data_IF_201391190260
#
_entry.id   IF_201391190260
#
_cell.length_a   1.000
_cell.length_b   1.000
_cell.length_c   1.000
_cell.angle_alpha   90.00
_cell.angle_beta   90.00
_cell.angle_gamma   90.00
#
_symmetry.space_group_name_H-M   'P 1'
#
loop_
_entity.id
_entity.type
_entity.pdbx_description
1 polymer ?
#
# COMPACT_ATOMS: atom_id res chain seq x y z
N UNK A 1 -8.00 8.31 17.80
CA UNK A 1 -6.63 8.00 18.15
C UNK A 1 -5.83 7.52 16.77
N UNK A 2 -4.68 8.11 16.62
CA UNK A 2 -3.64 8.23 15.68
C UNK A 2 -2.53 6.75 15.93
N UNK A 3 -2.87 5.91 15.51
CA UNK A 3 -1.74 4.95 15.09
C UNK A 3 -0.37 5.20 14.52
N UNK A 4 1.16 5.85 14.67
CA UNK A 4 1.87 6.21 13.55
C UNK A 4 2.51 4.59 13.72
N UNK A 5 3.27 3.97 12.44
CA UNK A 5 4.17 3.09 12.00
C UNK A 5 5.31 3.91 11.85
N UNK A 6 6.74 3.67 12.12
CA UNK A 6 8.27 3.88 11.25
C UNK A 6 8.40 2.81 10.65
N UNK A 7 7.93 2.77 9.45
CA UNK A 7 8.77 1.80 8.62
C UNK A 7 10.02 2.57 7.90
N UNK A 8 11.02 1.55 8.74
CA UNK A 8 12.96 1.36 8.00
C UNK A 8 12.37 0.70 6.89
N UNK A 9 12.73 1.01 5.93
CA UNK A 9 13.38 0.33 4.49
C UNK A 9 14.37 0.53 3.80
N UNK A 10 14.96 -0.42 3.17
CA UNK A 10 16.28 -0.28 2.73
C UNK A 10 15.52 -0.27 0.89
N UNK A 11 16.19 0.58 0.12
CA UNK A 11 16.28 0.54 -1.14
C UNK A 11 17.55 0.99 -2.14
N UNK A 12 18.05 -0.26 -2.29
CA UNK A 12 19.23 0.04 -2.89
C UNK A 12 20.85 -0.10 -1.37
N UNK A 13 21.00 0.92 -1.63
CA UNK A 13 22.14 1.75 -1.03
C UNK A 13 21.35 2.72 -0.16
N UNK A 14 19.72 3.02 -0.24
CA UNK A 14 19.13 4.10 0.60
C UNK A 14 18.65 3.56 1.39
N UNK A 15 18.76 3.88 3.05
CA UNK A 15 18.12 3.69 3.73
C UNK A 15 17.14 4.79 4.00
N UNK A 16 16.08 4.49 4.72
CA UNK A 16 14.97 6.08 4.65
C UNK A 16 13.99 5.33 6.00
N UNK A 17 13.35 5.80 6.39
CA UNK A 17 12.57 5.90 7.73
C UNK A 17 11.21 6.33 6.96
N UNK A 18 10.13 5.75 7.06
CA UNK A 18 8.69 6.47 6.90
C UNK A 18 8.18 6.05 7.62
N UNK A 19 7.29 7.38 8.15
CA UNK A 19 6.47 8.02 9.29
C UNK A 19 4.81 7.41 8.26
N UNK A 20 4.05 6.51 8.86
CA UNK A 20 2.97 6.14 8.05
C UNK A 20 1.57 5.61 9.04
N UNK A 21 0.83 6.35 9.08
CA UNK A 21 -0.59 6.58 9.72
C UNK A 21 -0.98 5.36 9.74
N UNK A 22 -1.28 3.67 10.29
CA UNK A 22 -1.56 2.84 10.09
C UNK A 22 -3.17 2.90 10.80
N UNK A 23 -3.58 3.64 11.68
CA UNK A 23 -4.62 3.67 12.01
C UNK A 23 -4.91 5.07 12.40
N UNK A 24 -5.99 5.74 12.17
CA UNK A 24 -6.39 6.63 12.12
C UNK A 24 -7.84 6.58 12.79
N UNK A 25 -8.72 7.65 13.72
CA UNK A 25 -9.78 8.02 14.11
C UNK A 25 -11.26 7.56 12.95
N UNK A 26 -10.82 8.34 11.92
CA UNK A 26 -12.12 7.84 10.64
C UNK A 26 -11.93 6.10 10.38
N UNK A 27 -10.89 5.58 10.66
CA UNK A 27 -11.16 4.02 10.54
C UNK A 27 -12.46 3.62 11.23
N UNK A 28 -13.32 4.24 12.61
CA UNK A 28 -14.01 3.57 13.06
C UNK A 28 -15.35 3.97 12.14
N UNK A 29 -15.54 4.83 11.47
CA UNK A 29 -16.60 5.13 10.55
C UNK A 29 -16.75 3.90 9.14
N UNK A 30 -16.07 2.71 9.47
CA UNK A 30 -16.44 2.06 8.15
C UNK A 30 -17.70 1.09 8.10
N UNK A 31 -17.54 0.23 6.98
CA UNK A 31 -19.01 -0.50 6.64
C UNK A 31 -18.62 -1.79 6.30
N UNK A 32 -17.89 -2.26 6.24
CA UNK A 32 -16.59 -3.10 6.35
C UNK A 32 -14.91 -3.32 6.34
N UNK A 33 -14.60 -4.65 6.46
CA UNK A 33 -13.10 -4.78 6.70
C UNK A 33 -12.38 -4.54 5.71
N UNK A 34 -13.20 -4.49 4.41
CA UNK A 34 -12.62 -4.40 3.05
C UNK A 34 -12.72 -2.91 2.66
N UNK A 35 -13.24 -1.91 3.36
CA UNK A 35 -13.55 -0.62 2.80
C UNK A 35 -12.66 0.08 3.60
N UNK A 36 -12.82 -0.34 5.09
CA UNK A 36 -11.31 -0.22 6.24
C UNK A 36 -10.26 -0.18 5.69
N UNK A 37 -10.11 -1.42 5.26
CA UNK A 37 -8.36 -1.81 4.34
C UNK A 37 -7.93 -1.23 3.34
N UNK A 38 -9.08 -0.71 2.48
CA UNK A 38 -9.14 0.25 1.16
C UNK A 38 -8.90 1.34 1.51
N UNK A 39 -9.01 2.13 2.56
CA UNK A 39 -8.99 3.31 2.86
C UNK A 39 -7.42 3.31 3.30
N UNK A 40 -6.85 2.59 4.28
CA UNK A 40 -5.45 2.29 5.01
C UNK A 40 -4.83 2.08 3.69
N UNK A 41 -5.25 1.33 2.63
CA UNK A 41 -3.98 1.46 1.10
C UNK A 41 -3.66 2.50 0.81
N UNK A 42 -4.80 3.50 0.84
CA UNK A 42 -4.55 4.70 0.12
C UNK A 42 -4.02 5.47 0.68
N UNK A 43 -4.34 5.49 2.06
CA UNK A 43 -3.35 6.81 3.17
C UNK A 43 -2.21 6.31 3.11
N UNK A 44 -1.33 4.98 3.31
CA UNK A 44 -0.51 4.30 3.40
C UNK A 44 0.33 4.84 2.21
N UNK A 45 -0.19 4.50 0.62
CA UNK A 45 0.22 5.15 -0.54
C UNK A 45 0.50 6.01 -0.86
N UNK A 46 -0.83 7.24 -0.11
CA UNK A 46 -0.08 8.32 -0.07
C UNK A 46 1.13 8.97 0.71
N UNK A 47 1.28 8.81 1.95
CA UNK A 47 1.94 9.19 2.41
C UNK A 47 3.23 8.85 1.92
N UNK A 48 3.45 7.30 1.81
CA UNK A 48 4.47 6.78 0.94
C UNK A 48 5.22 7.67 -0.09
N UNK A 49 4.49 7.74 -0.85
CA UNK A 49 4.61 8.49 -1.63
C UNK A 49 5.00 10.03 -1.68
N UNK A 50 4.96 10.65 -0.82
CA UNK A 50 5.00 12.33 -0.02
C UNK A 50 6.25 12.21 0.85
N UNK A 51 6.50 11.25 0.98
CA UNK A 51 7.88 11.27 1.92
C UNK A 51 9.25 10.50 0.75
N UNK A 52 8.13 10.45 -1.16
CA UNK A 52 9.73 9.69 -2.13
C UNK A 52 10.14 8.82 -1.59
N UNK A 53 8.84 7.48 -1.12
CA UNK A 53 8.81 6.48 -2.01
C UNK A 53 7.52 5.57 -2.46
N UNK A 54 7.39 4.68 -3.16
CA UNK A 54 6.57 3.93 -3.32
C UNK A 54 6.10 2.54 -2.99
N UNK A 55 5.32 1.99 -2.06
CA UNK A 55 5.10 0.89 -1.13
C UNK A 55 5.53 0.22 -2.33
N UNK A 56 6.06 -1.39 -2.18
CA UNK A 56 5.48 -2.77 -3.04
C UNK A 56 3.90 -3.26 -2.32
N UNK A 57 3.49 -4.38 -2.88
CA UNK A 57 2.76 -5.52 -2.30
C UNK A 57 2.92 -6.02 -1.33
N UNK A 58 4.48 -6.27 -0.62
CA UNK A 58 4.90 -6.99 -0.10
C UNK A 58 5.19 -5.95 1.27
N UNK A 59 5.38 -4.40 1.20
CA UNK A 59 5.49 -3.77 1.95
C UNK A 59 3.87 -3.86 2.96
N UNK A 60 2.46 -3.34 1.78
CA UNK A 60 1.51 -3.38 2.61
C UNK A 60 1.19 -4.48 2.67
N UNK A 61 1.62 -6.10 2.78
CA UNK A 61 1.49 -7.32 3.05
C UNK A 61 1.77 -7.21 4.61
N UNK A 62 3.28 -6.59 5.33
CA UNK A 62 3.24 -6.58 6.26
C UNK A 62 2.92 -5.98 7.39
N UNK A 63 2.57 -4.31 6.45
CA UNK A 63 1.86 -3.33 7.40
C UNK A 63 0.33 -3.97 7.46
N UNK A 64 -0.45 -4.28 6.61
CA UNK A 64 -1.87 -4.74 6.71
C UNK A 64 -2.66 -6.31 7.30
N UNK A 65 -0.94 -6.62 7.00
CA UNK A 65 -1.38 -8.32 7.21
C UNK A 65 -2.39 -9.13 6.76
N UNK A 66 -2.30 -8.73 4.80
CA UNK A 66 -3.21 -9.10 4.51
C UNK A 66 -2.76 -9.57 3.03
N UNK A 67 -3.10 -10.99 2.68
CA UNK A 67 -2.82 -11.20 1.87
C UNK A 67 -2.38 -10.83 -0.06
N UNK A 68 -1.49 -11.10 -0.17
CA UNK A 68 -1.20 -10.64 -1.58
C UNK A 68 -2.36 -10.55 -2.76
N UNK A 69 -3.80 -11.99 -2.66
CA UNK A 69 -4.27 -12.07 -3.69
C UNK A 69 -5.21 -10.80 -3.17
N UNK A 70 -5.45 -10.59 -1.41
CA UNK A 70 -6.64 -9.63 -1.14
C UNK A 70 -5.87 -8.33 -1.63
N UNK A 71 -4.99 -7.88 -1.62
CA UNK A 71 -4.25 -6.85 -1.49
C UNK A 71 -4.69 -6.37 -2.86
N UNK A 72 -4.22 -7.37 -4.08
CA UNK A 72 -3.94 -7.15 -5.55
C UNK A 72 -5.72 -6.93 -6.50
N UNK A 73 -6.96 -7.63 -5.41
CA UNK A 73 -7.76 -6.99 -5.53
C UNK A 73 -8.38 -5.95 -5.57
N UNK A 74 -8.35 -5.56 -3.99
CA UNK A 74 -8.57 -3.95 -3.62
C UNK A 74 -7.65 -3.32 -4.51
N UNK A 75 -6.36 -3.17 -4.77
CA UNK A 75 -6.13 -2.11 -6.01
C UNK A 75 -6.60 -2.08 -7.10
N UNK A 76 -7.61 -3.25 -7.96
CA UNK A 76 -7.66 -3.64 -8.92
C UNK A 76 -9.34 -3.13 -8.50
N UNK A 77 -9.89 -2.85 -7.36
CA UNK A 77 -10.99 -2.11 -6.95
C UNK A 77 -11.01 -0.63 -7.13
N UNK A 78 -10.09 -0.55 -6.84
CA UNK A 78 -9.65 1.47 -6.44
C UNK A 78 -9.33 2.10 -8.00
N UNK A 79 -8.86 1.05 -8.58
CA UNK A 79 -8.33 1.67 -10.06
C UNK A 79 -9.68 1.68 -10.76
N UNK A 80 -10.90 0.55 -10.69
CA UNK A 80 -11.64 0.44 -11.31
C UNK A 80 -12.76 1.44 -11.49
N UNK A 81 -12.91 2.34 -9.46
CA UNK A 81 -13.34 3.35 -8.93
C UNK A 81 -12.64 4.65 -9.25
N UNK A 82 -11.87 4.79 -10.66
CA UNK A 82 -11.37 5.56 -11.06
C UNK A 82 -10.36 6.25 -9.98
N UNK A 83 -10.03 5.85 -8.73
CA UNK A 83 -8.90 5.71 -8.04
C UNK A 83 -7.52 5.37 -8.07
N UNK A 84 -6.68 6.77 -8.40
CA UNK A 84 -5.08 6.68 -8.87
C UNK A 84 -4.70 6.21 -7.72
N UNK A 85 -3.71 5.26 -7.84
CA UNK A 85 -3.00 4.47 -7.03
C UNK A 85 -1.64 3.99 -7.66
N UNK A 86 -0.45 4.05 -6.48
CA UNK A 86 1.53 4.20 -7.06
C UNK A 86 1.53 3.31 -6.15
N UNK A 87 2.07 2.41 -6.77
CA UNK A 87 2.32 1.21 -6.39
C UNK A 87 4.20 0.62 -6.88
N UNK A 88 5.15 0.43 -5.82
CA UNK A 88 5.78 -0.02 -6.67
C UNK A 88 6.02 -1.64 -7.03
N UNK A 89 6.28 -1.80 -9.02
CA UNK A 89 5.84 -2.88 -9.35
C UNK A 89 7.57 -3.59 -8.80
N UNK A 90 7.53 -4.90 -8.16
CA UNK A 90 8.32 -5.99 -8.17
C UNK A 90 9.19 -6.39 -9.56
N UNK A 91 10.40 -6.03 -10.31
CA UNK A 91 10.82 -6.54 -11.37
C UNK A 91 10.95 -7.87 -10.70
N UNK A 92 10.74 -9.19 -11.46
CA UNK A 92 11.24 -10.24 -11.63
C UNK A 92 11.17 -10.88 -13.06
N UNK A 93 11.71 -10.94 -13.37
CA UNK A 93 11.82 -10.87 -15.30
C UNK A 93 10.92 -12.78 -15.24
N UNK A 94 10.49 -12.59 -16.97
CA UNK A 94 9.84 -13.85 -17.33
C UNK A 94 9.04 -13.29 -18.84
N UNK A 95 9.57 -13.31 -20.00
CA UNK A 95 9.66 -13.14 -21.23
C UNK A 95 8.25 -13.35 -21.77
N UNK A 96 7.34 -13.12 -22.54
CA UNK A 96 7.37 -13.40 -24.04
C UNK A 96 6.23 -13.99 -24.21
N UNK A 97 4.95 -13.18 -25.08
CA UNK A 97 4.44 -13.60 -26.07
C UNK A 97 3.17 -12.15 -26.40
N UNK A 98 3.15 -11.63 -27.64
CA UNK A 98 3.78 -12.19 -29.22
C UNK A 98 2.55 -12.21 -29.70
N UNK A 99 1.48 -11.72 -29.29
CA UNK A 99 0.81 -11.38 -30.82
C UNK A 99 -0.22 -10.24 -30.81
#
# INVERSE_FOLDING_TARGET
MNGNLIYKIEDGHRLMSLSLTVCHEDDLNHVSLSELRRKRIIRLLKEAKEQGYLLSYKDLNLILLSSLATLKRDISYLRKQGIEVFIKNGNGNGNGNGK
#
